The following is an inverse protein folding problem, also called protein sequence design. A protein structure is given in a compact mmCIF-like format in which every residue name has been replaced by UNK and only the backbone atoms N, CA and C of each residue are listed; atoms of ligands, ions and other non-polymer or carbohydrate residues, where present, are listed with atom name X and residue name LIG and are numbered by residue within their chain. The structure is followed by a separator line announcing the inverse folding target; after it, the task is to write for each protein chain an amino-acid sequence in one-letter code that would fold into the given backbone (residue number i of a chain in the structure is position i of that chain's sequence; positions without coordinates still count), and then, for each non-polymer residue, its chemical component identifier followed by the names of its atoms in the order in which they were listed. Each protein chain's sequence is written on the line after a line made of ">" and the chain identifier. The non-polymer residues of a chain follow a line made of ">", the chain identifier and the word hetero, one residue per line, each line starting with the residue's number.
data_IF_001047786316
#
_entry.id   IF_001047786316
#
_cell.length_a   1.000
_cell.length_b   1.000
_cell.length_c   1.000
_cell.angle_alpha   90.00
_cell.angle_beta   90.00
_cell.angle_gamma   90.00
#
_symmetry.space_group_name_H-M   'P 1'
#
loop_
_entity.id
_entity.type
_entity.pdbx_description
1 polymer ?
#
# COMPACT_ATOMS: atom_id res chain seq x y z
N UNK A 1 -6.50 74.72 0.90
CA UNK A 1 -5.78 73.70 1.73
C UNK A 1 -6.36 72.91 2.40
N UNK A 2 -6.34 71.38 1.38
CA UNK A 2 -7.23 70.78 0.91
C UNK A 2 -7.49 69.33 1.94
N UNK A 3 -8.66 68.81 2.25
CA UNK A 3 -8.63 67.89 3.16
C UNK A 3 -8.75 66.31 3.19
N UNK A 4 -8.52 65.77 4.21
CA UNK A 4 -7.53 64.39 3.96
C UNK A 4 -8.71 63.30 3.30
N UNK A 5 -7.91 62.84 2.01
CA UNK A 5 -8.42 61.82 1.05
C UNK A 5 -7.81 60.96 1.64
N UNK A 6 -8.17 59.28 1.43
CA UNK A 6 -7.59 58.31 1.11
C UNK A 6 -6.52 57.45 2.03
N UNK A 7 -7.04 56.76 3.10
CA UNK A 7 -6.00 55.51 3.75
C UNK A 7 -6.41 54.50 3.29
N UNK A 8 -6.86 54.04 2.25
CA UNK A 8 -7.32 52.54 1.93
C UNK A 8 -6.69 52.55 0.85
N UNK A 9 -5.37 52.22 0.98
CA UNK A 9 -4.43 51.02 -0.39
C UNK A 9 -2.95 51.16 0.14
N UNK A 10 -3.32 50.14 1.33
CA UNK A 10 -1.36 49.20 1.22
C UNK A 10 -2.31 47.99 2.29
N UNK A 11 -3.01 47.50 1.81
CA UNK A 11 -3.11 46.25 2.47
C UNK A 11 -2.84 45.73 0.94
N UNK A 12 -1.90 45.88 0.40
CA UNK A 12 -1.02 44.78 0.02
C UNK A 12 -1.32 43.52 0.00
N UNK A 13 -2.48 42.81 -0.22
CA UNK A 13 -2.30 41.03 -0.02
C UNK A 13 -0.88 40.32 -0.10
N UNK A 14 -0.08 40.15 0.25
CA UNK A 14 0.82 39.41 0.68
C UNK A 14 0.09 37.84 0.20
N UNK A 15 -0.75 37.69 -0.39
CA UNK A 15 -0.63 36.72 -1.17
C UNK A 15 0.70 36.28 -1.57
N UNK A 16 1.57 35.58 -0.50
CA UNK A 16 2.76 34.53 -1.32
C UNK A 16 1.74 33.86 -1.88
N UNK A 17 1.92 33.68 -3.00
CA UNK A 17 1.14 32.46 -3.90
C UNK A 17 1.70 31.98 -3.81
N UNK A 18 1.71 30.92 -2.78
CA UNK A 18 2.28 29.46 -3.04
C UNK A 18 2.13 28.70 -4.01
N UNK A 19 3.58 28.77 -4.78
CA UNK A 19 3.72 28.29 -6.27
C UNK A 19 3.16 26.84 -5.94
N UNK A 20 1.89 26.52 -6.53
CA UNK A 20 2.04 25.39 -6.79
C UNK A 20 2.48 24.81 -8.21
N UNK A 21 3.00 25.79 -8.67
CA UNK A 21 4.01 25.69 -10.19
C UNK A 21 4.07 24.14 -10.40
N UNK A 22 3.23 22.97 -10.28
CA UNK A 22 3.49 21.61 -10.89
C UNK A 22 4.31 22.23 -12.75
N UNK A 23 5.14 23.23 -12.60
CA UNK A 23 5.70 23.02 -14.01
C UNK A 23 7.22 22.27 -14.01
N UNK A 24 7.50 22.68 -15.35
CA UNK A 24 8.68 22.00 -15.99
C UNK A 24 9.63 21.26 -15.11
N UNK A 25 10.17 22.51 -14.89
CA UNK A 25 11.67 22.20 -14.08
C UNK A 25 11.51 21.57 -12.90
N UNK A 26 10.54 21.26 -11.70
CA UNK A 26 9.39 20.89 -10.62
C UNK A 26 9.86 19.15 -11.42
N UNK A 27 8.97 18.76 -12.13
CA UNK A 27 8.89 17.82 -12.22
C UNK A 27 10.19 17.13 -13.16
N UNK A 28 10.93 17.90 -13.91
CA UNK A 28 11.76 17.00 -14.12
C UNK A 28 12.99 17.00 -12.79
N UNK A 29 13.42 18.16 -12.11
CA UNK A 29 14.00 17.82 -10.98
C UNK A 29 13.50 16.56 -10.42
N UNK A 30 11.94 16.68 -9.87
CA UNK A 30 11.70 15.39 -8.73
C UNK A 30 11.96 14.05 -9.89
N UNK A 31 11.84 14.14 -10.91
CA UNK A 31 12.47 12.69 -11.79
C UNK A 31 13.59 12.42 -11.84
N UNK A 32 14.65 13.32 -11.98
CA UNK A 32 16.15 13.43 -11.67
C UNK A 32 16.70 12.59 -10.36
N UNK A 33 15.80 13.28 -8.99
CA UNK A 33 15.99 12.77 -7.74
C UNK A 33 15.82 11.07 -7.94
N UNK A 34 14.21 10.83 -8.51
CA UNK A 34 13.88 9.22 -7.85
C UNK A 34 14.96 8.42 -8.61
N UNK A 35 15.29 9.02 -9.76
CA UNK A 35 16.40 7.95 -10.95
C UNK A 35 17.63 8.03 -9.94
N UNK A 36 17.79 9.26 -9.32
CA UNK A 36 19.47 8.80 -8.54
C UNK A 36 19.04 7.75 -7.15
N UNK A 37 17.93 8.01 -6.91
CA UNK A 37 17.78 7.13 -5.45
C UNK A 37 17.47 5.75 -6.28
N UNK A 38 16.86 5.30 -6.99
CA UNK A 38 16.60 4.16 -7.37
C UNK A 38 18.13 3.83 -7.58
N UNK A 39 18.79 4.28 -8.71
CA UNK A 39 20.41 3.70 -8.85
C UNK A 39 21.10 3.32 -8.04
N UNK A 40 20.66 4.18 -6.60
CA UNK A 40 21.27 3.84 -5.28
C UNK A 40 20.99 2.41 -4.37
N UNK A 41 19.84 2.07 -4.77
CA UNK A 41 19.30 0.82 -4.41
C UNK A 41 20.04 -0.35 -4.62
N UNK A 42 20.07 -1.08 -3.53
CA UNK A 42 20.78 -2.53 -3.50
C UNK A 42 20.13 -3.33 -2.65
N UNK A 43 20.12 -4.64 -3.02
CA UNK A 43 19.34 -5.88 -2.55
C UNK A 43 19.95 -6.01 -1.25
N UNK A 44 19.27 -6.14 -0.12
CA UNK A 44 19.66 -6.81 0.93
C UNK A 44 19.63 -8.35 0.33
N UNK A 45 21.03 -8.96 0.06
CA UNK A 45 21.23 -10.78 0.47
C UNK A 45 21.22 -11.55 1.56
N UNK A 46 21.23 -11.00 2.69
CA UNK A 46 21.18 -11.39 4.12
C UNK A 46 19.98 -12.05 4.27
N UNK A 47 20.44 -13.17 4.71
CA UNK A 47 19.21 -14.08 5.56
C UNK A 47 18.27 -13.31 6.65
N UNK A 48 17.04 -12.76 6.55
CA UNK A 48 16.10 -12.13 7.51
C UNK A 48 16.21 -13.13 8.52
N UNK A 49 16.18 -12.54 9.79
CA UNK A 49 16.47 -13.01 11.23
C UNK A 49 14.74 -12.38 11.80
N UNK A 50 13.61 -11.24 10.59
CA UNK A 50 12.44 -11.10 11.84
C UNK A 50 11.68 -10.81 10.20
N UNK A 51 10.49 -11.43 10.22
CA UNK A 51 9.64 -11.32 8.88
C UNK A 51 8.18 -10.59 9.73
N UNK A 52 7.65 -9.30 8.99
CA UNK A 52 6.95 -8.98 9.40
C UNK A 52 5.80 -8.83 8.21
N UNK A 53 4.44 -9.18 8.36
CA UNK A 53 3.51 -9.00 7.23
C UNK A 53 2.79 -7.94 7.56
N UNK A 54 2.29 -7.03 6.78
CA UNK A 54 1.11 -5.97 6.87
C UNK A 54 0.28 -6.46 5.71
N UNK A 55 -0.83 -6.87 6.11
CA UNK A 55 -2.44 -7.05 5.35
C UNK A 55 -3.65 -6.54 5.45
N UNK A 56 -3.55 -5.50 4.12
CA UNK A 56 -4.79 -4.53 4.67
C UNK A 56 -5.69 -5.61 3.73
N UNK A 57 -6.64 -6.15 4.83
CA UNK A 57 -7.80 -6.94 3.85
C UNK A 57 -8.70 -5.85 3.21
N UNK A 58 -9.35 -6.04 2.40
CA UNK A 58 -9.60 -5.38 0.94
C UNK A 58 -9.11 -4.27 0.62
N UNK A 59 -7.76 -4.02 0.81
CA UNK A 59 -6.88 -3.03 0.30
C UNK A 59 -6.28 -2.84 -0.76
N UNK A 60 -7.44 -2.43 -1.80
CA UNK A 60 -6.92 -2.87 -3.36
C UNK A 60 -6.12 -1.47 -3.91
N UNK A 61 -5.68 -1.41 -5.14
CA UNK A 61 -5.12 -0.54 -5.55
C UNK A 61 -5.72 1.25 -5.70
N UNK A 62 -6.98 0.84 -5.55
CA UNK A 62 -8.30 1.93 -5.53
C UNK A 62 -8.70 2.48 -3.98
N UNK A 63 -7.89 1.92 -3.30
CA UNK A 63 -8.19 2.01 -1.46
C UNK A 63 -7.00 2.57 -1.17
N UNK A 64 -5.74 2.17 -2.08
CA UNK A 64 -4.09 2.80 -1.38
C UNK A 64 -4.71 4.12 -2.00
N UNK A 65 -4.79 4.25 -3.01
CA UNK A 65 -4.51 5.33 -3.69
C UNK A 65 -5.86 6.55 -2.88
N UNK A 66 -7.08 6.26 -2.54
CA UNK A 66 -8.11 7.15 -2.18
C UNK A 66 -7.34 7.52 -0.45
N UNK A 67 -6.89 6.40 0.42
CA UNK A 67 -6.38 6.56 1.98
C UNK A 67 -5.37 7.59 1.24
N UNK A 68 -4.09 7.35 0.34
CA UNK A 68 -2.99 8.56 0.28
C UNK A 68 -3.56 9.63 0.29
N UNK A 69 -4.72 10.05 -0.70
CA UNK A 69 -5.11 11.39 -0.74
C UNK A 69 -5.86 11.64 0.54
N UNK A 70 -6.52 11.18 1.16
CA UNK A 70 -7.55 11.29 2.44
C UNK A 70 -6.24 11.60 3.25
N UNK A 71 -5.09 11.04 3.67
CA UNK A 71 -4.28 11.34 4.37
C UNK A 71 -3.41 12.28 4.11
N UNK A 72 -2.94 12.96 2.99
CA UNK A 72 -2.30 13.91 2.39
C UNK A 72 -2.99 15.45 2.63
N UNK A 73 -4.49 15.31 2.17
CA UNK A 73 -5.67 16.24 2.77
C UNK A 73 -5.84 16.52 4.60
N UNK A 74 -5.69 15.36 5.04
CA UNK A 74 -5.65 15.79 7.19
C UNK A 74 -4.04 15.96 7.46
N UNK A 75 -2.73 16.07 6.64
CA UNK A 75 -1.71 16.83 7.03
C UNK A 75 -2.05 17.92 6.05
N UNK A 76 -3.21 18.99 5.69
CA UNK A 76 -3.24 20.06 5.37
C UNK A 76 -2.11 20.33 3.92
N UNK A 77 -2.13 19.35 3.20
CA UNK A 77 -1.72 19.48 1.78
C UNK A 77 -2.74 19.11 0.98
N UNK A 78 -2.27 19.09 -0.76
CA UNK A 78 -3.69 18.76 -1.86
C UNK A 78 -4.09 17.29 -1.70
N UNK A 79 -2.98 16.41 -1.24
CA UNK A 79 -3.35 15.05 -1.35
C UNK A 79 -2.89 14.04 -2.38
N UNK A 80 -2.91 14.27 -3.43
CA UNK A 80 -2.28 13.47 -5.02
C UNK A 80 -0.86 13.24 -4.70
N UNK A 81 0.08 14.25 -4.05
CA UNK A 81 1.27 14.27 -3.85
C UNK A 81 1.91 13.62 -2.80
N UNK A 82 0.88 13.43 -1.77
CA UNK A 82 1.58 12.38 -0.52
C UNK A 82 2.04 11.31 -1.06
N UNK A 83 2.64 10.98 0.11
CA UNK A 83 3.48 9.00 -0.06
C UNK A 83 2.91 8.68 1.08
N UNK A 84 2.12 7.61 0.83
CA UNK A 84 2.34 6.46 2.37
C UNK A 84 3.26 5.93 2.62
N UNK A 85 3.56 5.78 4.14
CA UNK A 85 4.70 4.97 4.36
C UNK A 85 5.28 3.65 3.72
N UNK A 86 4.08 2.71 3.17
CA UNK A 86 3.95 1.57 2.32
C UNK A 86 4.57 2.20 0.83
N UNK A 87 4.53 3.27 0.17
CA UNK A 87 4.69 3.52 -1.16
C UNK A 87 6.37 3.89 -1.17
N UNK A 88 6.75 4.01 0.24
CA UNK A 88 8.22 4.67 0.37
C UNK A 88 9.29 3.29 -0.07
N UNK A 89 8.54 2.00 0.49
CA UNK A 89 9.42 0.90 0.53
C UNK A 89 10.06 0.54 -0.52
N UNK A 90 10.91 -0.08 -1.04
CA UNK A 90 12.17 -0.04 -1.81
C UNK A 90 11.85 -1.07 -3.01
N UNK A 91 10.47 -1.65 -3.05
CA UNK A 91 9.74 -3.16 -4.01
C UNK A 91 8.14 -2.66 -3.69
N UNK A 92 7.95 -3.14 -5.41
CA UNK A 92 6.57 -3.18 -5.65
C UNK A 92 6.23 -4.53 -6.25
N UNK A 93 4.83 -5.14 -5.88
CA UNK A 93 4.72 -6.06 -7.32
C UNK A 93 3.37 -6.00 -7.32
N UNK A 94 2.43 -6.41 -8.31
CA UNK A 94 1.18 -7.45 -8.29
C UNK A 94 0.98 -8.63 -7.86
N UNK A 95 0.04 -8.82 -7.27
CA UNK A 95 -0.32 -10.62 -6.83
C UNK A 95 -2.12 -10.95 -7.05
N UNK A 96 -2.06 -12.32 -8.02
CA UNK A 96 -3.13 -12.63 -8.45
C UNK A 96 -3.71 -13.50 -7.44
N UNK A 97 -4.88 -12.79 -7.03
CA UNK A 97 -5.70 -13.43 -5.61
C UNK A 97 -6.75 -14.32 -5.48
N UNK A 98 -7.31 -14.21 -6.80
CA UNK A 98 -8.53 -15.95 -6.98
C UNK A 98 -8.07 -17.15 -6.17
N UNK A 99 -9.09 -17.44 -5.81
CA UNK A 99 -9.11 -18.76 -5.35
C UNK A 99 -9.52 -20.23 -6.07
N UNK A 100 -8.59 -21.35 -6.03
CA UNK A 100 -8.73 -22.46 -6.60
C UNK A 100 -10.31 -22.16 -7.24
N UNK A 101 -11.24 -22.33 -7.08
CA UNK A 101 -12.95 -22.35 -7.33
C UNK A 101 -13.11 -21.18 -7.67
N UNK A 102 -12.99 -19.93 -7.19
CA UNK A 102 -13.83 -18.38 -7.84
C UNK A 102 -12.58 -17.57 -7.55
N UNK A 103 -13.23 -16.76 -8.93
CA UNK A 103 -12.26 -15.72 -9.70
C UNK A 103 -11.92 -14.26 -8.72
N UNK A 104 -13.37 -14.27 -8.10
CA UNK A 104 -13.07 -12.96 -7.07
C UNK A 104 -12.90 -13.70 -5.66
N UNK A 105 -11.81 -13.55 -4.90
CA UNK A 105 -11.63 -14.55 -3.94
C UNK A 105 -12.38 -14.32 -2.52
N UNK A 106 -12.31 -14.64 -1.26
CA UNK A 106 -12.65 -14.64 -0.41
C UNK A 106 -11.33 -14.00 0.88
N UNK A 107 -11.46 -13.98 1.95
CA UNK A 107 -10.68 -13.52 2.90
C UNK A 107 -9.92 -14.61 3.29
N UNK A 108 -10.67 -16.05 4.01
CA UNK A 108 -10.06 -17.22 4.10
C UNK A 108 -9.09 -18.01 2.94
N UNK A 109 -9.07 -18.32 1.78
CA UNK A 109 -8.83 -18.51 1.13
C UNK A 109 -7.13 -18.11 0.57
N UNK A 110 -7.40 -16.50 0.88
CA UNK A 110 -6.50 -15.63 0.40
C UNK A 110 -5.46 -15.85 1.64
N UNK A 111 -5.91 -15.79 2.81
CA UNK A 111 -5.55 -15.83 3.92
C UNK A 111 -4.26 -16.83 4.05
N UNK A 112 -5.09 -18.24 3.80
CA UNK A 112 -4.71 -19.84 2.79
C UNK A 112 -3.25 -19.33 2.52
N UNK A 113 -3.14 -19.09 1.04
CA UNK A 113 -2.41 -18.53 0.49
C UNK A 113 -1.26 -17.34 0.41
N UNK A 114 -1.32 -16.87 1.45
CA UNK A 114 -0.49 -15.63 2.29
C UNK A 114 0.63 -16.35 2.89
N UNK A 115 0.18 -16.96 4.00
CA UNK A 115 0.53 -17.51 4.88
C UNK A 115 1.33 -19.38 4.75
N UNK A 116 0.58 -20.06 3.94
CA UNK A 116 0.84 -21.21 3.62
C UNK A 116 1.32 -21.39 2.65
N UNK A 117 1.63 -20.53 1.66
CA UNK A 117 1.94 -20.83 0.07
C UNK A 117 1.20 -21.54 -0.53
N UNK A 118 0.11 -22.07 -0.10
CA UNK A 118 -0.85 -22.69 -1.15
C UNK A 118 -2.17 -22.10 -1.28
N UNK A 119 -2.24 -21.87 -2.64
CA UNK A 119 -3.95 -21.52 -2.83
C UNK A 119 -5.20 -22.95 -2.74
N UNK A 120 -6.11 -22.16 -2.20
CA UNK A 120 -7.47 -23.32 -1.82
C UNK A 120 -8.20 -22.80 -2.52
N UNK A 121 -9.24 -23.50 -2.23
CA UNK A 121 -10.94 -22.97 -2.22
C UNK A 121 -11.48 -22.20 -1.30
N UNK A 122 -12.74 -20.94 -1.81
CA UNK A 122 -13.57 -19.79 -1.25
C UNK A 122 -13.93 -20.75 0.45
N UNK A 123 -13.64 -20.20 1.10
CA UNK A 123 -14.82 -20.47 2.51
C UNK A 123 -14.14 -21.41 3.30
N UNK A 124 -12.68 -22.06 3.21
CA UNK A 124 -12.04 -22.56 3.89
C UNK A 124 -11.02 -21.81 4.23
N UNK A 125 -9.85 -22.95 5.52
CA UNK A 125 -9.16 -22.08 6.40
C UNK A 125 -7.75 -22.81 6.35
N UNK A 126 -6.51 -22.56 6.06
CA UNK A 126 -5.87 -23.22 6.58
C UNK A 126 -5.45 -24.82 6.06
N UNK A 127 -6.31 -25.03 4.85
CA UNK A 127 -6.31 -26.57 4.31
C UNK A 127 -6.33 -26.19 2.91
N UNK A 128 -6.02 -27.67 1.72
CA UNK A 128 -5.56 -27.30 0.51
C UNK A 128 -6.69 -27.67 0.08
N UNK A 129 -6.92 -27.66 -1.15
CA UNK A 129 -8.29 -27.63 -2.40
C UNK A 129 -8.84 -29.18 -2.14
N UNK A 130 -8.48 -29.94 -1.15
CA UNK A 130 -9.22 -31.35 -0.93
C UNK A 130 -10.49 -31.04 -0.41
N UNK A 131 -10.38 -30.06 0.76
CA UNK A 131 -11.60 -29.81 1.88
C UNK A 131 -12.72 -29.19 1.01
N UNK A 132 -13.54 -29.53 1.29
CA UNK A 132 -14.68 -28.88 0.92
C UNK A 132 -15.66 -28.04 1.82
N UNK A 133 -16.07 -26.55 1.73
CA UNK A 133 -16.56 -25.95 2.54
C UNK A 133 -17.61 -26.51 3.79
N UNK A 134 -17.68 -27.37 5.11
CA UNK A 134 -18.64 -27.88 5.48
C UNK A 134 -18.28 -29.24 5.48
N UNK A 135 -17.47 -29.85 4.88
CA UNK A 135 -16.91 -31.38 4.98
C UNK A 135 -15.73 -31.65 6.07
N UNK A 136 -15.73 -32.09 6.79
CA UNK A 136 -14.96 -32.77 7.60
C UNK A 136 -13.70 -33.60 7.26
N UNK A 137 -13.82 -34.67 5.99
CA UNK A 137 -13.36 -35.71 6.01
C UNK A 137 -12.33 -35.90 5.82
N UNK A 138 -11.66 -35.00 4.58
CA UNK A 138 -10.14 -34.63 4.51
C UNK A 138 -9.50 -33.08 5.90
N UNK A 139 -10.05 -33.11 6.57
CA UNK A 139 -9.78 -32.24 7.04
C UNK A 139 -8.14 -32.39 7.85
N UNK A 140 -7.63 -33.74 8.05
CA UNK A 140 -6.25 -34.20 8.89
C UNK A 140 -5.60 -33.86 7.50
N UNK A 141 -5.98 -35.24 6.25
CA UNK A 141 -4.61 -34.90 5.44
C UNK A 141 -4.66 -33.53 4.69
N UNK A 142 -5.84 -32.39 4.87
CA UNK A 142 -5.78 -31.69 4.08
C UNK A 142 -5.12 -30.36 4.56
N UNK A 143 -4.83 -30.54 5.95
CA UNK A 143 -4.04 -29.11 6.51
C UNK A 143 -2.61 -29.04 6.10
N UNK A 144 -2.36 -27.59 6.26
CA UNK A 144 -1.47 -26.74 6.00
C UNK A 144 -0.60 -26.00 7.00
N UNK A 145 0.63 -25.91 7.33
CA UNK A 145 1.72 -25.61 8.01
C UNK A 145 1.59 -24.02 7.50
N UNK A 146 1.33 -23.41 8.11
CA UNK A 146 1.70 -21.70 8.08
C UNK A 146 3.20 -20.95 8.58
N UNK A 147 3.63 -19.99 7.31
CA UNK A 147 4.85 -19.08 7.50
C UNK A 147 4.99 -19.41 9.58
N UNK A 148 4.03 -19.42 10.56
CA UNK A 148 4.67 -18.93 11.72
C UNK A 148 4.96 -20.25 12.40
N UNK A 149 3.86 -21.40 11.93
CA UNK A 149 4.67 -22.87 12.53
C UNK A 149 5.73 -22.79 12.06
N UNK A 150 6.31 -22.64 10.77
CA UNK A 150 7.64 -22.74 10.13
C UNK A 150 8.81 -21.88 10.92
N UNK A 151 8.17 -20.95 11.37
CA UNK A 151 8.95 -19.88 12.25
C UNK A 151 9.13 -20.56 14.06
N UNK A 152 8.17 -20.81 14.58
CA UNK A 152 8.18 -21.48 15.69
C UNK A 152 8.74 -22.70 15.82
N UNK A 153 8.98 -23.64 14.62
CA UNK A 153 9.81 -24.76 14.94
C UNK A 153 11.17 -24.81 14.66
N UNK A 154 11.52 -23.51 14.88
CA UNK A 154 13.24 -23.15 14.56
C UNK A 154 13.75 -23.07 16.33
#
# INVERSE_FOLDING_TARGET
>A
MIPARQIHLLYVLFIFGLSLAQDREAWLESGAKRLRDAVKQRPNVGVAKNVILFLGDGMGVSTVTAMRILKGQKEELLGEEYQLHMEKMPYTGLVKTYNTNQQTPDSAGTATAFLTGVKTRAGVLGVDQRVEKGDCTYLEEGSLDTMVDWALAE
#
